data_IF_308589286187
#
_entry.id   IF_308589286187
#
_cell.length_a   1.000
_cell.length_b   1.000
_cell.length_c   1.000
_cell.angle_alpha   90.00
_cell.angle_beta   90.00
_cell.angle_gamma   90.00
#
_symmetry.space_group_name_H-M   'P 1'
#
loop_
_entity.id
_entity.type
_entity.pdbx_description
1 polymer ?
#
# COMPACT_ATOMS: atom_id res chain seq x y z
N UNK A 1 26.80 -9.78 33.73
CA UNK A 1 25.47 -8.49 33.67
C UNK A 1 24.09 -10.01 33.00
N UNK A 2 23.70 -10.90 33.48
CA UNK A 2 23.02 -11.85 33.43
C UNK A 2 20.95 -11.26 32.98
N UNK A 3 21.45 -9.95 31.99
CA UNK A 3 19.59 -9.55 31.75
C UNK A 3 19.30 -10.62 30.74
N UNK A 4 17.90 -10.40 31.58
CA UNK A 4 16.87 -11.69 30.17
C UNK A 4 17.05 -11.77 28.79
N UNK A 5 16.84 -12.49 28.07
CA UNK A 5 16.81 -12.66 26.70
C UNK A 5 15.88 -11.42 25.94
N UNK A 6 14.34 -11.20 26.58
CA UNK A 6 13.11 -10.95 26.32
C UNK A 6 13.61 -9.27 26.85
N UNK A 7 14.43 -8.84 28.11
CA UNK A 7 14.76 -7.43 28.00
C UNK A 7 15.41 -6.96 26.76
N UNK A 8 16.78 -7.74 26.43
CA UNK A 8 17.31 -7.44 25.37
C UNK A 8 16.82 -6.78 24.06
N UNK A 9 15.85 -7.97 23.63
CA UNK A 9 14.86 -7.72 22.31
C UNK A 9 14.15 -6.72 22.21
N UNK A 10 13.18 -6.65 23.66
CA UNK A 10 12.45 -5.68 23.19
C UNK A 10 12.68 -3.85 23.89
N UNK A 11 14.02 -3.75 24.26
CA UNK A 11 14.46 -2.63 24.86
C UNK A 11 15.62 -2.32 24.13
N UNK A 12 16.57 -2.96 23.72
CA UNK A 12 17.60 -2.67 23.00
C UNK A 12 17.73 -3.24 21.57
N UNK A 13 17.09 -4.31 21.20
CA UNK A 13 17.12 -4.56 19.58
C UNK A 13 15.93 -3.68 18.66
N UNK A 14 14.74 -3.63 19.66
CA UNK A 14 13.55 -3.62 18.96
C UNK A 14 13.15 -2.32 18.51
N UNK A 15 13.56 -1.03 19.43
CA UNK A 15 13.47 0.37 18.99
C UNK A 15 14.58 0.50 18.20
N UNK A 16 15.59 -0.25 17.96
CA UNK A 16 16.30 0.47 16.90
C UNK A 16 16.40 -0.17 15.56
N UNK A 17 15.42 -1.32 15.60
CA UNK A 17 14.84 -1.92 14.24
C UNK A 17 13.65 -1.20 13.74
N UNK A 18 12.50 -0.69 14.91
CA UNK A 18 11.55 -0.35 14.45
C UNK A 18 11.59 0.76 13.56
N UNK A 19 12.50 1.69 12.45
CA UNK A 19 12.10 2.36 11.83
C UNK A 19 12.10 1.92 10.40
N UNK A 20 13.19 1.00 10.28
CA UNK A 20 13.48 -0.11 8.93
C UNK A 20 12.25 -1.12 9.12
N UNK A 21 11.69 -1.92 10.11
CA UNK A 21 10.93 -2.59 9.97
C UNK A 21 9.19 -1.72 9.77
N UNK A 22 9.09 -0.47 10.30
CA UNK A 22 8.03 0.29 9.62
C UNK A 22 7.87 0.95 8.53
N UNK A 23 9.02 1.12 8.23
CA UNK A 23 8.99 1.03 6.53
C UNK A 23 8.83 -0.24 5.62
N UNK A 24 9.37 -0.90 5.68
CA UNK A 24 9.49 -2.78 4.89
C UNK A 24 7.68 -3.17 5.45
N UNK A 25 6.85 -2.71 6.15
CA UNK A 25 5.73 -2.67 6.84
C UNK A 25 4.97 -2.24 5.51
N UNK A 26 5.07 -0.70 5.16
CA UNK A 26 4.20 0.15 4.76
C UNK A 26 4.39 -0.12 3.34
N UNK A 27 5.44 -0.26 2.90
CA UNK A 27 5.73 -1.40 1.22
C UNK A 27 5.67 -2.26 1.03
N UNK A 28 5.37 -3.33 2.07
CA UNK A 28 4.48 -4.69 1.53
C UNK A 28 3.53 -4.73 1.71
N UNK A 29 3.02 -4.00 2.64
CA UNK A 29 1.42 -3.71 2.47
C UNK A 29 0.77 -2.66 1.14
N UNK A 30 1.88 -1.79 0.48
CA UNK A 30 1.30 -1.14 -0.66
C UNK A 30 1.40 -2.06 -1.92
N UNK A 31 2.65 -3.01 -1.60
CA UNK A 31 2.59 -4.11 -2.92
C UNK A 31 1.79 -5.16 -2.69
N UNK A 32 0.90 -5.57 -1.60
CA UNK A 32 -0.05 -6.55 -1.32
C UNK A 32 -1.56 -5.71 -1.39
N UNK A 33 -1.71 -4.50 -1.38
CA UNK A 33 -2.66 -4.26 -2.22
C UNK A 33 -2.88 -3.96 -3.57
N UNK A 34 -1.71 -3.78 -4.15
CA UNK A 34 -1.34 -3.70 -6.02
C UNK A 34 -1.92 -5.00 -6.40
N UNK A 35 -1.16 -6.13 -5.72
CA UNK A 35 -1.58 -7.46 -6.01
C UNK A 35 -3.20 -7.93 -5.48
N UNK A 36 -3.64 -7.55 -5.26
CA UNK A 36 -4.79 -7.84 -4.56
C UNK A 36 -5.95 -7.10 -5.55
N UNK A 37 -5.66 -5.75 -6.31
CA UNK A 37 -5.97 -5.02 -7.08
C UNK A 37 -6.00 -5.70 -8.28
N UNK A 38 -4.38 -6.44 -8.93
CA UNK A 38 -4.47 -7.50 -10.22
C UNK A 38 -5.25 -8.45 -9.50
N UNK A 39 -5.12 -9.66 -8.81
CA UNK A 39 -5.81 -10.58 -8.76
C UNK A 39 -7.50 -10.57 -8.99
N UNK A 40 -7.84 -9.78 -8.46
CA UNK A 40 -9.43 -9.19 -8.44
C UNK A 40 -9.37 -9.04 -10.32
N UNK A 41 -8.45 -7.87 -11.11
CA UNK A 41 -8.90 -7.69 -12.33
C UNK A 41 -8.67 -9.16 -13.01
N UNK A 42 -7.97 -9.94 -12.54
CA UNK A 42 -8.06 -11.42 -13.44
C UNK A 42 -8.92 -12.12 -13.33
N UNK A 43 -9.60 -11.89 -12.13
CA UNK A 43 -10.48 -12.48 -11.86
C UNK A 43 -10.50 -13.95 -11.23
N UNK A 44 -9.30 -14.07 -10.29
CA UNK A 44 -8.51 -15.19 -9.22
C UNK A 44 -8.65 -14.66 -8.10
N UNK A 45 -9.73 -13.35 -7.42
CA UNK A 45 -10.01 -13.83 -6.32
C UNK A 45 -11.78 -13.51 -6.23
N UNK A 46 -11.92 -13.79 -4.93
CA UNK A 46 -13.44 -14.04 -4.72
C UNK A 46 -13.93 -12.27 -4.92
N UNK A 47 -15.11 -12.26 -5.46
CA UNK A 47 -15.90 -11.06 -6.08
C UNK A 47 -16.08 -9.90 -4.53
N UNK A 48 -15.69 -8.97 -5.11
CA UNK A 48 -16.03 -7.86 -4.39
C UNK A 48 -15.89 -6.96 -4.67
N UNK A 49 -17.41 -5.95 -4.64
CA UNK A 49 -17.17 -4.84 -5.46
C UNK A 49 -16.96 -3.80 -4.97
N UNK A 50 -16.51 -3.88 -3.58
CA UNK A 50 -15.24 -2.67 -3.03
C UNK A 50 -13.97 -2.70 -3.77
N UNK A 51 -13.58 -3.68 -4.11
CA UNK A 51 -12.41 -3.78 -4.72
C UNK A 51 -12.01 -2.88 -5.81
N UNK A 52 -11.05 -2.21 -5.56
CA UNK A 52 -10.65 -0.95 -6.79
C UNK A 52 -10.55 -1.87 -7.88
N UNK A 53 -9.56 -3.07 -7.53
CA UNK A 53 -9.39 -4.20 -9.29
C UNK A 53 -10.76 -4.49 -9.45
N UNK A 54 -11.98 -5.08 -8.81
CA UNK A 54 -13.53 -5.39 -9.30
C UNK A 54 -13.93 -4.17 -10.04
N UNK A 55 -13.90 -2.93 -9.60
CA UNK A 55 -14.53 -1.73 -10.51
C UNK A 55 -13.65 -1.57 -11.59
N UNK A 56 -12.31 -1.61 -11.81
CA UNK A 56 -11.75 -1.36 -12.87
C UNK A 56 -12.46 -2.62 -13.89
N UNK A 57 -11.99 -3.94 -13.42
CA UNK A 57 -12.51 -5.17 -14.08
C UNK A 57 -14.00 -4.65 -14.88
N UNK A 58 -15.09 -4.20 -14.21
CA UNK A 58 -16.57 -3.81 -14.59
C UNK A 58 -16.48 -2.85 -15.71
N UNK A 59 -15.74 -1.95 -15.31
CA UNK A 59 -15.48 -0.78 -15.85
C UNK A 59 -14.92 -0.92 -17.49
N UNK A 60 -13.82 -2.16 -17.89
CA UNK A 60 -13.70 -2.38 -19.03
C UNK A 60 -14.90 -3.55 -19.31
N UNK A 61 -15.30 -4.36 -18.44
CA UNK A 61 -16.09 -5.39 -19.15
C UNK A 61 -17.77 -4.99 -19.47
N UNK A 62 -18.44 -4.24 -18.48
CA UNK A 62 -19.47 -3.77 -18.81
C UNK A 62 -20.37 -2.30 -19.38
N UNK A 63 -19.32 -1.57 -18.76
CA UNK A 63 -19.96 0.28 -19.42
C UNK A 63 -19.23 -0.13 -20.49
N UNK A 64 -18.29 -0.76 -21.01
CA UNK A 64 -17.20 -0.29 -22.51
C UNK A 64 -16.47 0.74 -22.31
N UNK A 65 -16.18 0.97 -21.13
CA UNK A 65 -15.44 2.31 -20.58
C UNK A 65 -14.29 2.95 -21.18
N UNK A 66 -13.61 2.07 -22.40
CA UNK A 66 -13.24 2.53 -23.70
C UNK A 66 -13.52 2.94 -24.98
N UNK A 67 -14.16 2.32 -25.16
CA UNK A 67 -15.54 3.11 -26.67
C UNK A 67 -17.06 4.19 -26.05
N UNK A 68 -17.18 4.10 -25.02
CA UNK A 68 -18.03 4.80 -24.80
C UNK A 68 -17.49 6.34 -23.70
N UNK A 69 -18.02 7.15 -23.91
CA UNK A 69 -17.38 8.62 -23.26
C UNK A 69 -18.24 8.65 -21.72
N UNK A 70 -19.09 7.83 -21.82
CA UNK A 70 -19.84 8.06 -19.78
C UNK A 70 -19.62 6.82 -19.22
N UNK A 71 -18.02 5.84 -19.61
CA UNK A 71 -17.62 5.28 -18.94
C UNK A 71 -16.28 5.37 -18.52
N UNK A 72 -15.79 5.97 -18.96
CA UNK A 72 -14.18 6.20 -18.64
C UNK A 72 -14.15 6.66 -17.44
N UNK A 73 -15.17 7.54 -16.90
CA UNK A 73 -15.14 7.94 -15.24
C UNK A 73 -15.44 7.10 -14.19
N UNK A 74 -15.66 5.82 -14.73
CA UNK A 74 -16.01 4.63 -14.21
C UNK A 74 -14.38 4.17 -13.47
N UNK A 75 -13.44 3.78 -14.89
CA UNK A 75 -12.17 3.35 -15.35
C UNK A 75 -11.22 4.20 -13.94
N UNK A 76 -11.50 5.72 -14.35
CA UNK A 76 -10.37 6.89 -14.14
C UNK A 76 -10.39 6.64 -12.57
N UNK A 77 -11.37 7.39 -12.02
CA UNK A 77 -11.70 6.78 -10.44
C UNK A 77 -11.14 5.90 -9.53
N UNK A 78 -10.96 4.65 -9.98
CA UNK A 78 -10.11 3.60 -8.67
C UNK A 78 -8.50 4.15 -9.63
N UNK A 79 -8.33 4.44 -10.66
CA UNK A 79 -7.24 4.29 -11.19
C UNK A 79 -6.31 5.44 -10.24
N UNK A 80 -7.09 6.61 -10.01
CA UNK A 80 -6.87 7.56 -9.80
C UNK A 80 -6.93 7.71 -8.12
N UNK A 81 -7.66 6.98 -7.40
CA UNK A 81 -7.60 6.57 -5.86
C UNK A 81 -6.36 5.64 -5.49
N UNK A 82 -5.99 4.46 -6.12
CA UNK A 82 -4.96 3.67 -6.62
C UNK A 82 -3.62 4.43 -6.39
N UNK A 83 -3.67 5.04 -7.56
CA UNK A 83 -2.22 6.40 -7.45
C UNK A 83 -2.08 7.33 -6.83
N UNK A 84 -3.01 7.65 -6.01
CA UNK A 84 -2.78 8.92 -4.71
C UNK A 84 -2.66 8.33 -3.46
N UNK A 85 -3.37 6.71 -3.39
CA UNK A 85 -2.76 5.98 -2.42
C UNK A 85 -1.13 5.84 -2.04
N UNK A 86 -0.53 4.84 -3.52
CA UNK A 86 0.39 4.81 -3.86
C UNK A 86 1.39 5.98 -3.23
N UNK A 87 1.06 7.08 -3.97
CA UNK A 87 2.00 8.55 -3.54
C UNK A 87 2.12 9.31 -1.81
N UNK A 88 0.50 8.72 -1.28
CA UNK A 88 0.34 8.52 -0.18
C UNK A 88 1.58 7.86 0.91
N UNK A 89 1.51 6.65 0.78
CA UNK A 89 2.21 5.62 0.97
C UNK A 89 3.65 6.18 0.93
N UNK A 90 4.01 6.18 -0.23
CA UNK A 90 5.66 6.54 -0.46
C UNK A 90 6.41 8.27 0.80
N UNK A 91 5.20 9.37 0.47
CA UNK A 91 5.39 10.14 1.16
C UNK A 91 5.43 10.00 2.71
N UNK A 92 4.50 9.17 2.85
CA UNK A 92 4.24 8.19 4.27
C UNK A 92 5.74 8.08 4.78
N UNK A 93 6.25 6.96 4.02
CA UNK A 93 7.59 6.22 3.86
C UNK A 93 8.95 7.16 4.42
N UNK A 94 8.61 8.20 3.20
CA UNK A 94 9.88 8.56 3.60
C UNK A 94 10.07 9.93 4.68
N UNK A 95 9.08 10.67 4.72
CA UNK A 95 8.38 11.41 6.02
C UNK A 95 8.51 10.60 7.25
N UNK A 96 8.58 9.13 7.57
CA UNK A 96 8.67 8.19 8.65
C UNK A 96 9.98 8.34 8.44
N UNK A 97 11.10 8.39 7.32
CA UNK A 97 12.41 7.76 7.77
C UNK A 97 12.98 9.33 8.36
N UNK A 98 12.60 10.58 7.54
CA UNK A 98 12.76 11.91 8.42
C UNK A 98 12.86 11.81 9.83
N UNK A 99 11.60 11.24 10.07
CA UNK A 99 11.38 11.62 11.42
C UNK A 99 12.59 10.54 13.11
N UNK A 100 12.32 9.39 11.96
CA UNK A 100 13.22 8.17 12.29
C UNK A 100 14.60 8.56 12.47
N UNK A 101 15.63 8.91 11.52
CA UNK A 101 16.71 9.44 11.20
C UNK A 101 17.46 10.76 11.66
N UNK A 102 17.65 10.28 13.21
CA UNK A 102 18.02 12.07 13.72
C UNK A 102 19.06 12.49 13.16
N UNK A 103 19.96 12.16 11.92
CA UNK A 103 21.34 12.09 11.63
C UNK A 103 21.04 12.84 10.49
N UNK A 104 19.78 13.25 9.56
CA UNK A 104 19.60 14.19 9.10
C UNK A 104 18.87 15.78 9.40
N UNK A 105 18.80 15.57 11.05
CA UNK A 105 18.79 16.87 11.17
C UNK A 105 19.42 17.73 11.68
N UNK A 106 20.50 17.94 11.11
CA UNK A 106 21.61 18.49 11.43
C UNK A 106 22.02 19.22 10.30
#
# INVERSE_FOLDING_TARGET
>A
MGLKTPYILFREILPNLTPYLAINFIMAAQGAIVASVGLMMLGLAPYSPTNWGMMIQLAVQNTGGIFNPKGYIYLISPIMCLGLFQMACIFFSNGLEEALNPRLRS
#
